data_IF_900796851595
#
_entry.id   IF_900796851595
#
_cell.length_a   1.000
_cell.length_b   1.000
_cell.length_c   1.000
_cell.angle_alpha   90.00
_cell.angle_beta   90.00
_cell.angle_gamma   90.00
#
_symmetry.space_group_name_H-M   'P 1'
#
loop_
_entity.id
_entity.type
_entity.pdbx_description
1 polymer ?
#
# COMPACT_ATOMS: atom_id res chain seq x y z
N UNK A 1 2.34 -4.87 7.39
CA UNK A 1 3.26 -4.89 8.61
C UNK A 1 3.42 -3.69 9.16
N UNK A 2 3.47 -2.31 8.72
CA UNK A 2 3.45 -1.18 9.43
C UNK A 2 1.80 -0.73 10.76
N UNK A 3 0.67 -1.19 9.77
CA UNK A 3 -0.72 -0.43 10.48
C UNK A 3 -0.59 -0.93 12.22
N UNK A 4 -0.17 -2.32 12.11
CA UNK A 4 -0.19 -2.53 13.94
C UNK A 4 1.17 -3.01 14.30
N UNK A 5 2.17 -2.05 13.74
CA UNK A 5 3.73 -1.63 14.47
C UNK A 5 3.57 -0.57 15.40
N UNK A 6 2.55 -0.69 16.04
CA UNK A 6 2.47 0.99 16.98
C UNK A 6 2.46 0.88 18.57
N UNK A 7 3.67 1.06 19.06
CA UNK A 7 4.08 0.59 20.05
C UNK A 7 3.21 1.07 21.37
N UNK A 8 2.79 2.37 21.16
CA UNK A 8 2.13 2.58 22.22
C UNK A 8 0.81 2.93 21.71
N UNK A 9 -0.18 2.25 21.25
CA UNK A 9 -1.73 1.73 21.01
C UNK A 9 -2.01 1.68 22.60
N UNK A 10 -3.55 2.11 22.78
CA UNK A 10 -4.51 1.99 23.12
C UNK A 10 -5.55 0.68 23.09
N UNK A 11 -5.65 0.32 23.89
CA UNK A 11 -6.60 -1.13 23.70
C UNK A 11 -7.36 -0.84 22.71
N UNK A 12 -8.24 0.43 22.63
CA UNK A 12 -9.24 0.83 21.84
C UNK A 12 -8.92 1.16 20.64
N UNK A 13 -7.57 1.71 20.63
CA UNK A 13 -7.17 2.41 18.98
C UNK A 13 -7.10 0.74 18.08
N UNK A 14 -6.09 -0.19 18.97
CA UNK A 14 -6.10 -1.43 18.21
C UNK A 14 -7.45 -2.20 18.08
N UNK A 15 -8.37 -2.48 19.09
CA UNK A 15 -10.04 -2.37 18.57
C UNK A 15 -10.47 -2.15 17.81
N UNK A 16 -10.13 -0.34 17.15
CA UNK A 16 -10.92 0.30 16.38
C UNK A 16 -9.89 -0.13 14.66
N UNK A 17 -8.63 -0.46 14.90
CA UNK A 17 -7.79 -1.01 13.56
C UNK A 17 -8.05 -2.33 13.27
N UNK A 18 -8.53 -3.07 14.15
CA UNK A 18 -8.84 -4.41 13.50
C UNK A 18 -10.33 -4.63 13.27
N UNK A 19 -11.11 -4.08 13.97
CA UNK A 19 -12.83 -3.61 13.10
C UNK A 19 -12.37 -3.18 12.03
N UNK A 20 -11.40 -1.85 11.39
CA UNK A 20 -11.52 -1.85 9.93
C UNK A 20 -11.08 -2.96 9.34
N UNK A 21 -9.67 -3.60 9.41
CA UNK A 21 -9.37 -4.48 8.64
C UNK A 21 -10.17 -5.61 8.69
N UNK A 22 -10.91 -6.15 9.28
CA UNK A 22 -12.29 -6.94 8.98
C UNK A 22 -12.99 -6.87 8.36
N UNK A 23 -13.61 -5.27 7.88
CA UNK A 23 -14.42 -5.11 7.00
C UNK A 23 -13.98 -4.45 5.98
N UNK A 24 -12.45 -4.82 5.82
CA UNK A 24 -11.44 -4.88 4.15
C UNK A 24 -11.46 -5.80 3.30
N UNK A 25 -11.29 -5.94 1.85
CA UNK A 25 -10.62 -7.18 1.19
C UNK A 25 -8.90 -6.66 1.10
N UNK A 26 -8.35 -7.78 2.07
CA UNK A 26 -7.08 -8.28 2.11
C UNK A 26 -6.77 -9.03 0.73
N UNK A 27 -5.18 -8.19 0.34
CA UNK A 27 -4.35 -8.88 -0.78
C UNK A 27 -3.47 -9.14 -0.02
N UNK A 28 -3.22 -10.27 0.21
CA UNK A 28 -1.87 -10.83 0.51
C UNK A 28 -0.39 -10.93 -0.39
N UNK A 29 0.62 -11.12 0.03
CA UNK A 29 1.69 -10.48 -1.29
C UNK A 29 1.85 -12.03 -2.12
N UNK A 30 1.24 -12.14 -3.25
CA UNK A 30 1.28 -13.17 -4.27
C UNK A 30 2.99 -13.03 -5.12
N UNK A 31 2.59 -13.55 -5.73
CA UNK A 31 3.41 -13.88 -6.72
C UNK A 31 3.66 -12.48 -7.79
N UNK A 32 2.18 -12.23 -8.64
CA UNK A 32 2.46 -11.30 -9.54
C UNK A 32 2.31 -10.01 -8.71
N UNK A 33 2.20 -9.88 -7.54
CA UNK A 33 2.54 -8.54 -6.88
C UNK A 33 4.07 -8.21 -6.26
N UNK A 34 4.49 -9.64 -6.02
CA UNK A 34 6.09 -9.72 -5.33
C UNK A 34 6.71 -9.48 -6.91
N UNK A 35 6.65 -9.84 -8.20
CA UNK A 35 7.25 -9.36 -9.48
C UNK A 35 7.30 -7.78 -9.74
N UNK A 36 5.92 -7.69 -9.62
CA UNK A 36 5.60 -6.21 -9.84
C UNK A 36 6.50 -5.42 -8.82
N UNK A 37 6.30 -5.70 -7.92
CA UNK A 37 7.42 -4.91 -6.77
C UNK A 37 8.38 -4.59 -7.10
N UNK A 38 9.35 -5.65 -7.31
CA UNK A 38 10.64 -5.60 -8.19
C UNK A 38 11.03 -4.50 -9.43
N UNK A 39 9.81 -4.76 -10.47
CA UNK A 39 10.23 -4.16 -11.52
C UNK A 39 10.07 -2.94 -11.40
N UNK A 40 9.04 -2.33 -10.21
CA UNK A 40 9.09 -0.75 -9.88
C UNK A 40 10.03 -0.28 -9.21
N UNK A 41 11.35 -1.54 -8.29
CA UNK A 41 12.03 -0.51 -7.23
C UNK A 41 13.36 -0.47 -8.43
N UNK A 42 13.65 -1.83 -9.42
CA UNK A 42 14.39 -1.41 -10.50
C UNK A 42 14.36 -0.34 -11.52
N UNK A 43 13.50 0.17 -11.56
CA UNK A 43 13.12 1.68 -12.29
C UNK A 43 13.02 2.58 -11.34
N UNK A 44 12.58 2.51 -10.27
CA UNK A 44 12.11 3.64 -9.32
C UNK A 44 13.14 3.45 -7.76
N UNK A 45 13.53 4.32 -7.42
CA UNK A 45 14.62 4.59 -5.84
C UNK A 45 12.74 5.12 -5.22
N UNK A 46 12.36 3.56 -4.79
CA UNK A 46 11.01 4.07 -3.87
C UNK A 46 11.22 2.56 -3.02
N UNK A 47 10.46 3.01 -1.79
CA UNK A 47 11.16 2.26 -0.39
C UNK A 47 10.13 1.00 -0.93
N UNK A 48 10.53 -0.72 -0.52
CA UNK A 48 10.03 -1.87 -0.21
C UNK A 48 8.46 -1.62 -0.01
N UNK A 49 7.87 -1.27 1.34
CA UNK A 49 6.64 -0.73 1.62
C UNK A 49 5.99 -0.58 0.16
N UNK A 50 6.39 1.20 -0.21
CA UNK A 50 4.94 1.69 -0.96
C UNK A 50 5.24 1.01 -2.40
N UNK A 51 6.88 -0.12 -2.71
CA UNK A 51 6.40 -0.80 -3.84
C UNK A 51 5.82 -1.97 -3.99
N UNK A 52 5.56 -2.32 -2.67
CA UNK A 52 4.14 -3.51 -2.80
C UNK A 52 2.79 -2.70 -3.09
N UNK A 53 2.90 -1.63 -2.19
CA UNK A 53 1.50 -0.76 -2.26
C UNK A 53 1.34 -0.59 -3.65
N UNK A 54 1.65 0.15 -4.72
CA UNK A 54 1.88 0.24 -5.40
C UNK A 54 1.73 -0.89 -7.02
N UNK A 55 2.62 -1.36 -6.91
CA UNK A 55 2.40 -3.25 -7.33
C UNK A 55 0.92 -3.71 -6.83
N UNK A 56 0.77 -3.72 -6.06
CA UNK A 56 -0.63 -4.63 -5.41
C UNK A 56 -2.02 -3.63 -6.36
N UNK A 57 -1.84 -1.74 -6.37
CA UNK A 57 -3.21 -1.78 -7.21
C UNK A 57 -2.99 -1.45 -8.24
N UNK A 58 -1.66 -1.94 -9.42
CA UNK A 58 -0.93 -1.57 -10.40
C UNK A 58 -1.74 -3.25 -11.16
N UNK A 59 -1.68 -4.38 -10.62
CA UNK A 59 -1.77 -5.57 -10.97
C UNK A 59 -3.48 -6.10 -10.74
N UNK A 60 -3.90 -5.29 -9.75
CA UNK A 60 -5.70 -5.67 -9.89
C UNK A 60 -6.31 -4.09 -10.61
N UNK A 61 -5.31 -3.14 -11.26
CA UNK A 61 -6.04 -2.29 -11.54
C UNK A 61 -7.10 -1.27 -10.64
N UNK A 62 -6.75 -0.94 -9.56
CA UNK A 62 -6.69 -0.05 -8.75
C UNK A 62 -6.50 1.33 -8.75
N UNK A 63 -6.80 1.86 -8.26
CA UNK A 63 -6.74 3.65 -7.69
C UNK A 63 -6.14 3.42 -6.21
N UNK A 64 -5.04 4.17 -6.41
CA UNK A 64 -4.38 3.92 -4.62
C UNK A 64 -4.86 5.46 -4.30
N UNK A 65 -5.41 5.37 -3.18
CA UNK A 65 -5.64 6.45 -2.47
C UNK A 65 -4.70 7.22 -1.30
N UNK A 66 -4.30 8.27 -1.28
CA UNK A 66 -3.37 8.71 -0.99
C UNK A 66 -2.19 9.95 -0.68
N UNK A 67 -1.96 10.53 0.38
CA UNK A 67 -1.49 11.62 0.06
C UNK A 67 -0.37 12.10 -0.44
N UNK A 68 0.47 10.94 -0.12
CA UNK A 68 1.62 10.81 -0.20
C UNK A 68 2.41 10.88 -1.92
N UNK A 69 1.93 11.69 -2.87
CA UNK A 69 1.66 11.30 -4.34
C UNK A 69 2.86 11.36 -4.73
N UNK A 70 3.68 12.27 -4.06
CA UNK A 70 4.91 12.76 -4.42
C UNK A 70 6.17 11.31 -4.61
N UNK A 71 6.00 10.26 -3.65
CA UNK A 71 6.79 9.09 -3.76
C UNK A 71 6.17 8.35 -4.88
N UNK A 72 4.73 8.40 -5.69
CA UNK A 72 4.05 7.36 -6.46
C UNK A 72 4.26 8.13 -7.99
N UNK A 73 4.36 9.10 -8.11
CA UNK A 73 4.12 10.40 -9.00
C UNK A 73 4.55 9.72 -10.20
N UNK A 74 5.93 9.07 -10.26
CA UNK A 74 6.92 9.01 -11.04
C UNK A 74 6.31 6.93 -12.13
N UNK A 75 6.09 6.27 -11.20
CA UNK A 75 5.03 5.45 -11.76
C UNK A 75 4.18 5.75 -12.76
N UNK A 76 4.63 4.53 -13.44
CA UNK A 76 3.67 4.67 -14.92
C UNK A 76 2.32 3.73 -14.57
N UNK A 77 1.37 4.46 -15.12
CA UNK A 77 0.35 3.40 -15.25
C UNK A 77 -0.69 3.16 -13.95
N UNK A 78 -0.37 4.19 -12.76
CA UNK A 78 -0.38 4.20 -11.06
C UNK A 78 -1.53 5.13 -11.02
N UNK A 79 -3.04 4.70 -11.14
CA UNK A 79 -4.01 5.83 -10.94
C UNK A 79 -3.67 6.13 -9.38
N UNK A 80 -4.29 7.57 -9.28
CA UNK A 80 -3.95 7.83 -7.69
C UNK A 80 -5.18 9.25 -7.76
N UNK A 81 -5.25 9.03 -6.26
CA UNK A 81 -6.39 9.95 -6.06
C UNK A 81 -6.17 10.87 -4.77
N UNK A 82 -5.93 11.81 -4.19
CA UNK A 82 -5.94 12.39 -3.01
C UNK A 82 -7.22 13.12 -2.48
N UNK A 83 -7.73 12.37 -1.63
CA UNK A 83 -9.01 12.32 -0.90
C UNK A 83 -8.93 14.10 -0.34
N UNK A 84 -7.92 15.29 0.05
CA UNK A 84 -7.95 15.86 0.57
C UNK A 84 -7.63 17.16 -0.43
#
# INVERSE_FOLDING_TARGET
MELLAWRNASVEELAMLEAFIKNTILYNLEEPVILKSIEIRKLHSIKLPDAIIAATALVNNYTLVTRNTADFKNIEGLKMTNPW
#
